data_IF_336909828430
#
_entry.id   IF_336909828430
#
_cell.length_a   1.000
_cell.length_b   1.000
_cell.length_c   1.000
_cell.angle_alpha   90.00
_cell.angle_beta   90.00
_cell.angle_gamma   90.00
#
_symmetry.space_group_name_H-M   'P 1'
#
loop_
_entity.id
_entity.type
_entity.pdbx_description
1 polymer ?
#
# COMPACT_ATOMS: atom_id res chain seq x y z
N UNK A 1 -44.86 14.25 42.92
CA UNK A 1 -43.60 13.13 42.92
C UNK A 1 -43.33 13.50 41.30
N UNK A 2 -42.20 13.89 41.94
CA UNK A 2 -40.85 14.33 41.24
C UNK A 2 -40.20 13.10 40.46
N UNK A 3 -40.47 13.13 38.89
CA UNK A 3 -39.84 12.34 38.33
C UNK A 3 -38.25 11.94 38.24
N UNK A 4 -37.32 10.65 38.75
CA UNK A 4 -36.24 10.81 39.60
C UNK A 4 -35.63 10.19 37.90
N UNK A 5 -35.53 10.54 37.32
CA UNK A 5 -34.84 10.27 36.09
C UNK A 5 -33.98 11.40 35.10
N UNK A 6 -33.12 11.67 35.41
CA UNK A 6 -31.69 12.12 33.98
C UNK A 6 -30.50 12.10 35.21
N UNK A 7 -29.79 11.54 36.07
CA UNK A 7 -28.46 11.24 36.13
C UNK A 7 -27.72 9.36 36.22
N UNK A 8 -28.19 8.75 35.53
CA UNK A 8 -27.50 7.60 34.95
C UNK A 8 -28.21 7.31 33.17
N UNK A 9 -27.22 7.52 32.79
CA UNK A 9 -27.12 7.39 31.27
C UNK A 9 -25.92 8.22 30.59
N UNK A 10 -25.20 8.23 31.03
CA UNK A 10 -23.84 8.92 30.23
C UNK A 10 -22.62 8.05 31.17
N UNK A 11 -22.09 6.72 30.35
CA UNK A 11 -21.22 5.85 31.05
C UNK A 11 -20.92 4.62 29.59
N UNK A 12 -21.57 4.68 28.62
CA UNK A 12 -21.63 3.65 27.26
C UNK A 12 -21.62 3.79 25.75
N UNK A 13 -20.76 4.90 25.54
CA UNK A 13 -19.92 4.83 24.52
C UNK A 13 -19.04 5.26 24.05
N UNK A 14 -18.13 4.78 25.32
CA UNK A 14 -16.48 4.73 24.69
C UNK A 14 -16.88 3.40 24.30
N UNK A 15 -16.05 3.35 22.47
CA UNK A 15 -15.42 1.47 22.14
C UNK A 15 -14.40 1.30 23.27
N UNK A 16 -15.07 0.53 24.13
CA UNK A 16 -13.99 -0.25 24.59
C UNK A 16 -13.10 -0.97 23.37
N UNK A 17 -11.81 -0.55 22.73
CA UNK A 17 -10.71 -0.93 22.81
C UNK A 17 -10.17 -1.99 23.84
N UNK A 18 -11.41 -3.08 23.84
CA UNK A 18 -10.81 -4.06 24.73
C UNK A 18 -9.04 -4.62 23.93
N UNK A 19 -8.31 -4.31 24.67
CA UNK A 19 -6.89 -5.10 24.61
C UNK A 19 -7.01 -6.38 25.03
N UNK A 20 -7.91 -7.14 23.96
CA UNK A 20 -7.95 -8.64 23.83
C UNK A 20 -6.70 -9.08 24.80
N UNK A 21 -6.89 -9.71 25.94
CA UNK A 21 -5.59 -10.42 26.40
C UNK A 21 -4.85 -11.52 25.98
N UNK A 22 -4.03 -11.35 24.83
CA UNK A 22 -3.05 -12.33 24.62
C UNK A 22 -2.94 -13.42 25.35
N UNK A 23 -3.76 -14.37 24.99
CA UNK A 23 -3.08 -15.66 25.93
C UNK A 23 -2.36 -17.02 25.10
N UNK A 24 -1.33 -17.52 25.99
CA UNK A 24 -1.07 -18.52 24.99
C UNK A 24 -2.08 -19.66 25.04
N UNK A 25 -2.81 -19.71 24.07
CA UNK A 25 -3.67 -20.92 23.58
C UNK A 25 -4.00 -20.91 22.28
N UNK A 26 -4.80 -22.15 21.71
CA UNK A 26 -4.52 -22.15 20.64
C UNK A 26 -5.83 -21.03 19.66
N UNK A 27 -6.31 -20.53 20.63
CA UNK A 27 -7.33 -19.42 19.81
C UNK A 27 -6.36 -18.42 19.53
N UNK A 28 -5.76 -17.65 20.31
CA UNK A 28 -4.61 -16.86 20.28
C UNK A 28 -4.43 -16.83 19.00
N UNK A 29 -3.35 -18.24 18.94
CA UNK A 29 -2.59 -18.45 17.89
C UNK A 29 -3.05 -18.35 16.48
N UNK A 30 -4.46 -19.25 16.50
CA UNK A 30 -4.85 -19.37 14.85
C UNK A 30 -5.39 -17.91 14.82
N UNK A 31 -5.88 -16.88 15.69
CA UNK A 31 -5.98 -15.70 14.73
C UNK A 31 -4.92 -14.91 14.66
N UNK A 32 -3.85 -15.04 15.32
CA UNK A 32 -2.85 -14.34 14.72
C UNK A 32 -2.10 -14.96 13.14
N UNK A 33 -2.19 -16.08 13.04
CA UNK A 33 -1.67 -17.12 12.17
C UNK A 33 -2.63 -16.30 10.84
N UNK A 34 -3.82 -16.25 11.05
CA UNK A 34 -5.10 -16.08 10.10
C UNK A 34 -4.68 -15.02 9.72
N UNK A 35 -4.08 -14.02 10.40
CA UNK A 35 -4.60 -12.36 10.06
C UNK A 35 -2.75 -12.32 9.63
N UNK A 36 -1.29 -12.53 9.72
CA UNK A 36 -0.22 -13.12 9.15
C UNK A 36 -0.48 -13.94 7.78
N UNK A 37 -1.19 -15.07 7.64
CA UNK A 37 -1.38 -15.57 6.06
C UNK A 37 -1.89 -14.70 5.26
N UNK A 38 -3.37 -14.00 5.83
CA UNK A 38 -3.81 -13.36 4.73
C UNK A 38 -2.61 -11.86 4.65
N UNK A 39 -2.30 -11.63 5.64
CA UNK A 39 -1.18 -9.73 5.08
C UNK A 39 0.26 -10.57 3.68
N UNK A 40 0.60 -12.05 4.10
CA UNK A 40 1.10 -12.69 3.19
C UNK A 40 0.57 -12.83 1.35
N UNK A 41 -0.74 -12.96 1.52
CA UNK A 41 -1.62 -13.74 0.17
C UNK A 41 -2.16 -11.85 -0.22
N UNK A 42 -1.53 -11.06 0.75
CA UNK A 42 -2.08 -10.02 -0.23
C UNK A 42 -0.55 -9.28 -0.59
N UNK A 43 0.47 -9.59 -0.17
CA UNK A 43 1.60 -9.08 -1.04
C UNK A 43 1.97 -9.60 -2.31
N UNK A 44 1.78 -10.84 -1.65
CA UNK A 44 2.08 -11.93 -3.53
C UNK A 44 0.92 -11.44 -4.03
N UNK A 45 -0.22 -10.65 -3.76
CA UNK A 45 -1.08 -10.62 -4.73
C UNK A 45 -0.65 -8.93 -5.82
N UNK A 46 -0.85 -8.24 -4.90
CA UNK A 46 0.61 -7.02 -5.29
C UNK A 46 1.38 -6.92 -5.68
N UNK A 47 2.35 -7.81 -5.79
CA UNK A 47 3.55 -8.25 -6.63
C UNK A 47 3.13 -8.63 -7.95
N UNK A 48 2.19 -9.67 -7.88
CA UNK A 48 2.01 -9.82 -9.07
C UNK A 48 1.05 -8.64 -9.56
N UNK A 49 0.42 -7.95 -9.32
CA UNK A 49 -0.13 -7.26 -9.84
C UNK A 49 1.10 -5.93 -10.67
N UNK A 50 2.47 -5.63 -9.78
CA UNK A 50 3.30 -4.85 -9.99
C UNK A 50 3.77 -4.94 -11.30
N UNK A 51 4.11 -6.75 -10.90
CA UNK A 51 5.30 -7.15 -12.28
C UNK A 51 4.43 -7.25 -13.85
N UNK A 52 3.10 -7.41 -13.71
CA UNK A 52 2.35 -7.18 -14.48
C UNK A 52 2.59 -5.76 -15.26
N UNK A 53 2.27 -4.85 -14.44
CA UNK A 53 2.18 -3.37 -14.54
C UNK A 53 3.65 -2.63 -15.39
N UNK A 54 4.80 -3.48 -15.07
CA UNK A 54 5.79 -3.02 -15.01
C UNK A 54 6.04 -3.93 -16.42
N UNK A 55 5.89 -5.13 -16.69
CA UNK A 55 6.19 -5.86 -17.79
C UNK A 55 5.58 -4.85 -19.07
N UNK A 56 3.86 -4.30 -18.70
CA UNK A 56 3.18 -3.69 -19.83
C UNK A 56 4.13 -2.26 -20.28
N UNK A 57 4.10 -1.58 -18.80
CA UNK A 57 5.15 -0.35 -19.03
C UNK A 57 6.64 -0.53 -20.06
N UNK A 58 7.42 -1.34 -19.84
CA UNK A 58 8.46 -2.23 -20.62
C UNK A 58 8.39 -2.20 -21.93
N UNK A 59 6.78 -2.81 -22.91
CA UNK A 59 6.32 -2.63 -24.08
C UNK A 59 5.97 -1.32 -24.55
N UNK A 60 5.64 -0.08 -23.65
CA UNK A 60 5.12 0.88 -24.03
C UNK A 60 6.39 2.12 -23.99
N UNK A 61 6.21 2.28 -25.23
CA UNK A 61 7.65 4.01 -24.75
C UNK A 61 6.95 5.14 -25.15
N UNK A 62 7.70 5.60 -23.97
CA UNK A 62 7.35 7.23 -23.50
C UNK A 62 7.76 8.22 -24.26
N UNK A 63 6.75 9.16 -25.07
CA UNK A 63 7.70 10.12 -25.61
C UNK A 63 8.60 10.99 -25.10
N UNK A 64 8.11 11.27 -23.93
CA UNK A 64 9.48 12.14 -23.49
C UNK A 64 10.32 10.96 -23.00
N UNK A 65 10.80 10.10 -23.00
CA UNK A 65 11.72 9.28 -23.47
C UNK A 65 12.52 8.83 -24.22
N UNK A 66 12.56 9.61 -25.41
CA UNK A 66 12.56 9.33 -26.90
C UNK A 66 12.97 10.82 -27.73
N UNK A 67 12.00 12.09 -27.09
CA UNK A 67 12.47 12.82 -27.39
C UNK A 67 12.23 13.93 -26.92
N UNK A 68 13.40 14.87 -26.61
CA UNK A 68 13.05 16.30 -25.68
C UNK A 68 11.82 17.24 -25.85
N UNK A 69 11.88 18.35 -24.74
CA UNK A 69 10.73 18.93 -24.92
C UNK A 69 10.48 19.53 -25.58
N UNK A 70 11.33 20.19 -26.19
CA UNK A 70 11.62 21.05 -27.51
C UNK A 70 10.41 20.54 -29.10
N UNK A 71 11.40 19.47 -29.06
CA UNK A 71 10.97 18.25 -30.23
C UNK A 71 9.67 17.89 -30.16
N UNK A 72 9.01 17.40 -28.69
CA UNK A 72 7.78 17.16 -28.38
C UNK A 72 6.80 18.90 -28.69
N UNK A 73 7.31 19.72 -28.44
CA UNK A 73 6.90 20.87 -28.56
C UNK A 73 6.39 20.96 -30.82
N UNK A 74 7.75 20.84 -31.28
CA UNK A 74 7.51 21.03 -32.66
C UNK A 74 6.30 19.74 -33.05
N UNK A 75 6.72 18.37 -32.69
CA UNK A 75 5.86 17.58 -33.24
C UNK A 75 4.43 17.70 -32.67
N UNK A 76 4.16 18.26 -31.59
CA UNK A 76 2.96 18.61 -31.03
C UNK A 76 1.71 19.70 -32.26
N UNK A 77 2.67 20.63 -32.56
CA UNK A 77 2.13 21.54 -33.56
C UNK A 77 1.36 21.10 -35.02
N UNK A 78 1.94 19.42 -35.50
CA UNK A 78 1.65 18.79 -36.57
C UNK A 78 0.05 17.89 -36.17
N UNK A 79 -1.05 18.40 -36.31
CA UNK A 79 -2.47 18.63 -36.56
C UNK A 79 -2.59 16.77 -36.32
N UNK A 80 -1.59 15.71 -37.37
CA UNK A 80 -1.56 14.67 -36.98
C UNK A 80 -1.33 13.89 -35.94
N UNK A 81 -0.81 14.52 -34.80
CA UNK A 81 0.16 14.16 -33.65
C UNK A 81 -0.92 14.77 -32.67
N UNK A 82 -1.51 15.12 -32.71
CA UNK A 82 -2.42 16.24 -31.52
C UNK A 82 -2.74 14.84 -31.06
N UNK A 83 -3.37 14.44 -31.84
CA UNK A 83 -5.02 13.19 -30.95
C UNK A 83 -4.19 12.27 -30.17
N UNK A 84 -2.57 11.62 -30.75
CA UNK A 84 -1.92 10.64 -30.02
C UNK A 84 -1.23 11.07 -29.37
N UNK A 85 -0.65 12.74 -28.78
CA UNK A 85 -0.33 12.69 -27.85
C UNK A 85 -1.42 13.61 -26.70
N UNK A 86 -2.50 13.67 -26.81
CA UNK A 86 -3.20 13.81 -26.17
C UNK A 86 -4.35 12.48 -25.07
N UNK A 87 -3.63 11.55 -26.23
CA UNK A 87 -4.34 10.74 -25.76
C UNK A 87 -3.26 9.54 -24.80
N UNK A 88 -2.04 9.96 -25.45
CA UNK A 88 -0.82 9.26 -24.11
C UNK A 88 -0.58 10.29 -23.13
N UNK A 89 -0.81 11.68 -22.67
CA UNK A 89 -0.93 12.52 -21.97
C UNK A 89 -2.01 12.27 -20.74
N UNK A 90 -3.51 12.03 -21.13
CA UNK A 90 -4.79 11.29 -20.54
C UNK A 90 -3.98 10.26 -19.95
N UNK A 91 -3.41 9.15 -21.06
CA UNK A 91 -3.04 7.81 -20.61
C UNK A 91 -2.36 8.14 -19.15
N UNK A 92 -1.37 8.48 -19.31
CA UNK A 92 -0.21 9.08 -18.37
C UNK A 92 -0.30 9.45 -17.24
N UNK A 93 -1.26 10.61 -16.97
CA UNK A 93 -1.96 11.22 -15.93
C UNK A 93 -2.97 10.11 -14.98
N UNK A 94 -3.29 9.34 -15.74
CA UNK A 94 -4.35 7.91 -15.22
C UNK A 94 -3.52 7.14 -14.82
N UNK A 95 -2.54 6.66 -15.22
CA UNK A 95 -1.70 6.09 -14.93
C UNK A 95 -0.43 6.15 -13.23
N UNK A 96 0.04 7.60 -13.56
CA UNK A 96 -0.24 8.27 -12.07
C UNK A 96 -0.84 8.09 -10.99
N UNK A 97 -2.06 7.93 -11.31
CA UNK A 97 -3.11 8.51 -10.06
C UNK A 97 -3.00 6.86 -9.96
N UNK A 98 -3.43 6.04 -10.78
CA UNK A 98 -3.58 4.54 -10.07
C UNK A 98 -2.41 4.14 -9.78
N UNK A 99 -1.26 4.17 -9.90
CA UNK A 99 -0.17 3.80 -9.44
C UNK A 99 0.61 4.34 -7.77
N UNK A 100 0.01 5.39 -7.62
CA UNK A 100 0.25 6.09 -6.45
C UNK A 100 -0.77 6.04 -5.48
N UNK A 101 -2.52 5.45 -6.22
CA UNK A 101 -3.62 4.87 -5.15
C UNK A 101 -3.11 3.66 -4.27
N UNK A 102 -2.03 2.74 -5.55
CA UNK A 102 -1.72 1.45 -5.33
C UNK A 102 -0.38 1.47 -4.05
N UNK A 103 0.67 2.21 -4.55
CA UNK A 103 1.80 2.70 -3.36
C UNK A 103 0.80 3.09 -2.28
N UNK A 104 0.25 3.91 -1.84
CA UNK A 104 -0.65 4.37 -0.78
C UNK A 104 -1.51 2.98 0.28
N UNK A 105 -2.32 2.35 -0.79
CA UNK A 105 -2.78 0.57 -0.48
C UNK A 105 -1.56 -0.03 0.52
N UNK A 106 -0.36 -0.56 -0.19
CA UNK A 106 0.78 -0.91 0.41
C UNK A 106 1.43 -0.43 1.70
N UNK A 107 1.10 1.35 1.98
CA UNK A 107 1.36 1.95 3.24
C UNK A 107 0.45 1.40 4.48
N UNK A 108 -0.85 1.21 3.82
CA UNK A 108 -1.75 0.75 4.99
C UNK A 108 -1.44 -0.65 5.70
N UNK A 109 -1.26 -1.40 4.31
CA UNK A 109 -0.54 -2.87 4.45
C UNK A 109 0.24 -3.19 5.24
N UNK A 110 1.57 -2.14 4.83
CA UNK A 110 2.46 -2.47 6.23
C UNK A 110 2.09 -2.06 7.35
N UNK A 111 1.45 -0.83 7.71
CA UNK A 111 1.34 -1.01 8.67
C UNK A 111 0.19 -1.54 9.79
N UNK A 112 -0.63 -2.29 8.99
CA UNK A 112 -1.02 -3.47 9.26
C UNK A 112 -0.17 -4.72 9.79
N UNK A 113 0.88 -4.98 9.02
CA UNK A 113 1.45 -6.21 9.31
C UNK A 113 2.68 -5.79 10.74
N UNK A 114 2.53 -4.42 10.85
CA UNK A 114 3.88 -3.66 12.29
C UNK A 114 2.78 -4.48 13.26
N UNK A 115 1.36 -4.45 13.11
CA UNK A 115 0.04 -4.21 14.01
C UNK A 115 0.53 -5.77 14.15
N UNK A 116 0.60 -6.25 13.39
CA UNK A 116 0.35 -8.11 13.69
C UNK A 116 1.72 -8.49 14.17
N UNK A 117 3.30 -7.98 13.64
CA UNK A 117 4.53 -8.18 14.53
C UNK A 117 4.11 -7.90 16.21
N UNK A 118 3.25 -6.96 16.64
CA UNK A 118 3.11 -6.70 17.93
C UNK A 118 2.25 -7.51 18.61
N UNK A 119 0.91 -8.12 17.89
CA UNK A 119 0.26 -9.13 18.02
C UNK A 119 1.26 -10.16 18.78
N UNK A 120 1.87 -10.88 17.71
CA UNK A 120 3.22 -11.93 17.55
C UNK A 120 3.88 -11.99 19.14
N UNK A 121 4.29 -10.60 19.47
CA UNK A 121 5.56 -10.13 20.34
C UNK A 121 4.21 -10.56 21.49
N UNK A 122 3.37 -10.19 21.54
CA UNK A 122 2.67 -10.08 22.69
C UNK A 122 2.39 -11.95 22.92
N UNK A 123 1.80 -12.91 22.15
CA UNK A 123 1.66 -13.71 22.01
C UNK A 123 2.94 -14.75 22.68
N UNK A 124 4.14 -14.30 22.08
CA UNK A 124 5.06 -14.79 22.74
C UNK A 124 5.72 -14.27 23.98
N UNK A 125 5.02 -13.10 24.45
CA UNK A 125 5.50 -13.15 26.36
C UNK A 125 4.76 -13.40 26.69
N UNK A 126 2.96 -13.78 26.34
CA UNK A 126 2.37 -15.08 27.00
C UNK A 126 3.22 -15.85 27.43
N UNK A 127 3.27 -16.82 26.29
CA UNK A 127 3.87 -18.08 26.15
C UNK A 127 5.13 -18.66 27.00
N UNK A 128 6.02 -17.68 27.24
CA UNK A 128 7.02 -17.51 27.93
C UNK A 128 6.85 -17.60 29.35
N UNK A 129 5.69 -16.71 29.79
CA UNK A 129 5.17 -16.76 31.20
C UNK A 129 4.43 -17.91 31.44
N UNK A 130 3.69 -18.84 30.42
CA UNK A 130 3.37 -19.91 30.85
C UNK A 130 4.12 -21.44 30.63
N UNK A 131 5.91 -20.90 30.72
CA UNK A 131 6.58 -21.76 30.17
C UNK A 131 6.92 -22.67 28.63
N UNK A 132 6.05 -22.25 28.04
CA UNK A 132 5.46 -22.70 26.98
C UNK A 132 6.87 -22.11 25.70
N UNK A 133 7.70 -22.79 26.21
CA UNK A 133 8.91 -22.13 25.01
C UNK A 133 9.00 -22.66 23.73
N UNK A 134 8.51 -23.77 23.03
CA UNK A 134 8.54 -23.88 21.44
C UNK A 134 7.34 -22.60 21.36
N UNK A 135 6.48 -22.30 21.48
CA UNK A 135 5.69 -21.78 20.98
C UNK A 135 5.70 -19.93 21.29
N UNK A 136 6.88 -19.84 22.52
CA UNK A 136 7.13 -18.63 22.51
C UNK A 136 8.37 -18.15 21.69
N UNK A 137 9.36 -18.98 20.85
CA UNK A 137 10.43 -19.59 19.79
C UNK A 137 9.10 -19.30 18.48
N UNK A 138 8.34 -20.01 18.07
CA UNK A 138 7.63 -19.22 17.51
C UNK A 138 6.48 -18.39 16.96
N UNK A 139 5.99 -17.76 17.99
CA UNK A 139 6.20 -16.76 18.10
C UNK A 139 6.64 -15.68 17.51
N UNK A 140 8.07 -15.59 18.11
CA UNK A 140 9.16 -14.68 17.95
C UNK A 140 9.28 -14.72 16.42
N UNK A 141 9.58 -15.64 15.72
CA UNK A 141 9.88 -16.55 14.58
C UNK A 141 8.47 -15.87 13.37
N UNK A 142 7.50 -15.45 13.65
CA UNK A 142 6.45 -15.05 13.58
C UNK A 142 6.23 -13.57 13.23
N UNK A 143 6.94 -13.02 14.73
CA UNK A 143 7.32 -11.24 14.80
C UNK A 143 8.26 -10.85 14.00
N UNK A 144 9.54 -11.30 13.38
CA UNK A 144 10.17 -11.04 12.48
C UNK A 144 9.58 -10.97 11.31
N UNK A 145 9.26 -12.18 11.26
CA UNK A 145 8.58 -12.35 8.95
C UNK A 145 7.40 -11.10 9.17
N UNK A 146 6.49 -10.85 10.40
CA UNK A 146 5.91 -9.60 10.20
C UNK A 146 6.22 -8.33 9.89
N UNK A 147 7.80 -8.19 10.51
CA UNK A 147 8.35 -7.10 10.37
C UNK A 147 8.84 -6.71 9.50
N UNK A 148 9.19 -7.99 8.55
CA UNK A 148 9.76 -8.32 7.50
C UNK A 148 9.05 -7.84 6.26
N UNK A 149 7.79 -8.18 6.16
CA UNK A 149 6.39 -8.02 5.13
C UNK A 149 6.22 -6.73 5.27
N UNK A 150 6.22 -5.80 6.83
CA UNK A 150 5.97 -4.82 6.51
C UNK A 150 6.75 -3.66 5.81
N UNK A 151 8.42 -4.33 5.83
CA UNK A 151 9.93 -3.68 4.82
C UNK A 151 9.38 -3.92 3.35
N UNK A 152 8.94 -5.11 3.52
CA UNK A 152 8.19 -5.57 1.39
C UNK A 152 7.70 -4.86 1.10
N UNK A 153 6.38 -4.34 2.22
CA UNK A 153 5.15 -3.54 1.50
C UNK A 153 5.52 -2.42 0.94
N UNK A 154 6.38 -1.46 2.26
CA UNK A 154 7.22 -0.22 2.46
C UNK A 154 7.93 0.15 0.61
N UNK A 155 9.07 -1.36 0.45
CA UNK A 155 9.62 -1.15 -0.38
C UNK A 155 8.37 -1.34 -2.11
N UNK A 156 7.80 -2.12 -1.64
CA UNK A 156 6.84 -2.40 -3.10
C UNK A 156 5.99 -1.40 -3.25
N UNK A 157 5.60 -0.47 -2.66
CA UNK A 157 4.95 0.80 -2.44
C UNK A 157 5.87 2.19 -2.97
N UNK A 158 7.32 2.05 -2.63
CA UNK A 158 8.29 2.78 -3.64
C UNK A 158 8.63 2.43 -4.90
N UNK A 159 8.43 0.86 -5.02
CA UNK A 159 8.24 0.59 -6.43
C UNK A 159 7.15 1.22 -7.46
N UNK A 160 5.84 1.11 -7.19
CA UNK A 160 4.66 1.43 -7.81
C UNK A 160 5.37 3.17 -8.10
N UNK A 161 5.09 3.91 -6.76
CA UNK A 161 5.85 5.37 -6.81
C UNK A 161 6.93 5.61 -7.55
N UNK A 162 7.95 5.08 -7.99
CA UNK A 162 8.77 4.92 -8.99
C UNK A 162 8.29 5.04 -10.56
N UNK A 163 7.49 3.98 -10.54
CA UNK A 163 6.77 3.68 -12.08
C UNK A 163 5.75 5.12 -11.95
N UNK A 164 5.11 4.77 -11.12
CA UNK A 164 3.79 6.65 -11.07
C UNK A 164 5.17 7.67 -11.52
N UNK A 165 6.25 8.13 -11.00
CA UNK A 165 6.99 9.17 -11.43
C UNK A 165 7.64 9.07 -12.65
N UNK A 166 7.51 8.20 -13.75
CA UNK A 166 7.85 7.95 -15.09
C UNK A 166 6.91 8.31 -15.67
N UNK A 167 5.52 8.33 -15.36
CA UNK A 167 3.91 8.65 -16.17
C UNK A 167 3.96 10.38 -15.51
N UNK A 168 4.32 10.16 -14.29
CA UNK A 168 4.39 12.42 -14.18
C UNK A 168 5.87 13.19 -14.99
N UNK A 169 6.59 12.72 -15.08
CA UNK A 169 7.51 13.27 -15.98
C UNK A 169 6.47 13.16 -17.57
N UNK A 170 6.31 12.04 -17.93
CA UNK A 170 5.88 12.03 -19.45
C UNK A 170 4.53 13.34 -19.39
N UNK A 171 3.05 13.26 -18.83
CA UNK A 171 2.17 14.17 -18.68
C UNK A 171 3.04 15.64 -18.27
N UNK A 172 4.05 15.89 -18.04
CA UNK A 172 4.63 17.23 -17.41
C UNK A 172 5.04 17.16 -19.14
N UNK A 173 5.76 16.72 -19.42
CA UNK A 173 6.47 17.02 -20.89
C UNK A 173 5.76 17.35 -22.27
N UNK A 174 4.34 16.49 -21.68
CA UNK A 174 2.98 16.48 -22.65
C UNK A 174 2.36 18.00 -22.33
N UNK A 175 2.22 18.52 -21.61
CA UNK A 175 1.41 19.39 -21.10
C UNK A 175 2.29 20.50 -21.39
N UNK A 176 3.50 20.96 -21.12
CA UNK A 176 4.65 21.84 -21.25
C UNK A 176 4.26 21.99 -22.81
N UNK A 177 4.81 20.77 -23.93
CA UNK A 177 4.97 20.65 -25.44
C UNK A 177 3.22 21.29 -25.97
N UNK A 178 2.14 21.07 -25.34
CA UNK A 178 1.21 21.78 -25.76
C UNK A 178 0.66 23.21 -25.60
N UNK A 179 1.47 23.88 -24.20
CA UNK A 179 1.67 25.02 -23.92
C UNK A 179 2.78 26.11 -24.34
N UNK A 180 3.63 25.52 -25.36
CA UNK A 180 4.77 26.18 -25.85
C UNK A 180 4.28 26.55 -27.10
N UNK A 181 2.68 26.99 -27.84
CA UNK A 181 1.84 27.41 -28.63
C UNK A 181 2.69 28.48 -29.17
N UNK A 182 3.34 29.58 -28.68
CA UNK A 182 3.83 30.66 -29.16
C UNK A 182 4.83 30.72 -30.24
#
# INVERSE_FOLDING_TARGET
MINKHYWMLILILFPLLGFANVQCNPSSWDDNLTQFNRLESNYNQHVKVFNTLLSEHKQRQLLSQTFSTDELSLLWRAKYNQNLFQNQLKASVQYKEELTQKANELIKLSTESQWAANGWEKLAQSCRHNNETANQISAEWYRENAQQLAKDYTTLSSQFLGLAHLYDKEASALKYARGSRH
#
